data_IF_309718146645
#
_entry.id   IF_309718146645
#
_cell.length_a   1.000
_cell.length_b   1.000
_cell.length_c   1.000
_cell.angle_alpha   90.00
_cell.angle_beta   90.00
_cell.angle_gamma   90.00
#
_symmetry.space_group_name_H-M   'P 1'
#
loop_
_entity.id
_entity.type
_entity.pdbx_description
1 polymer ?
#
# COMPACT_ATOMS: atom_id res chain seq x y z
N UNK A 1 -39.43 38.95 -3.22
CA UNK A 1 -39.14 37.88 -2.12
C UNK A 1 -40.49 36.69 -2.25
N UNK A 2 -39.68 35.42 -2.79
CA UNK A 2 -40.86 34.25 -3.00
C UNK A 2 -40.63 33.41 -1.42
N UNK A 3 -41.95 33.14 -1.72
CA UNK A 3 -42.15 32.23 -0.18
C UNK A 3 -42.04 30.84 -0.56
N UNK A 4 -40.93 30.21 0.19
CA UNK A 4 -40.15 28.71 -0.11
C UNK A 4 -41.52 27.99 0.15
N UNK A 5 -41.93 26.44 -0.72
CA UNK A 5 -42.82 25.48 -0.69
C UNK A 5 -42.70 24.87 0.49
N UNK A 6 -44.03 25.28 1.41
CA UNK A 6 -44.54 24.73 2.52
C UNK A 6 -44.67 23.05 1.90
N UNK A 7 -43.71 21.97 2.54
CA UNK A 7 -43.89 20.49 2.46
C UNK A 7 -45.11 20.13 3.28
N UNK A 8 -45.88 19.95 3.19
CA UNK A 8 -47.16 19.04 4.07
C UNK A 8 -46.70 17.83 4.32
N UNK A 9 -46.40 17.72 5.92
CA UNK A 9 -46.07 16.46 6.09
C UNK A 9 -47.01 15.20 5.85
N UNK A 10 -46.33 14.39 5.13
CA UNK A 10 -46.74 13.18 4.64
C UNK A 10 -47.53 12.68 5.88
N UNK A 11 -48.40 11.96 5.77
CA UNK A 11 -49.96 11.33 6.94
C UNK A 11 -48.99 10.09 7.59
N UNK A 12 -48.83 10.60 8.79
CA UNK A 12 -48.43 9.83 9.77
C UNK A 12 -48.25 8.23 9.11
N UNK A 13 -49.55 7.64 8.28
CA UNK A 13 -49.19 6.17 7.96
C UNK A 13 -48.32 5.86 7.02
N UNK A 14 -48.38 6.81 6.05
CA UNK A 14 -47.25 6.65 4.89
C UNK A 14 -45.75 6.50 5.50
N UNK A 15 -45.27 7.02 6.73
CA UNK A 15 -44.10 7.40 7.35
C UNK A 15 -43.73 5.60 8.33
N UNK A 16 -44.66 5.16 8.57
CA UNK A 16 -44.79 4.09 9.30
C UNK A 16 -45.10 2.89 8.21
N UNK A 17 -45.82 2.85 7.23
CA UNK A 17 -45.87 2.03 6.08
C UNK A 17 -44.14 1.75 5.65
N UNK A 18 -43.35 3.24 4.97
CA UNK A 18 -41.86 2.90 4.70
C UNK A 18 -41.01 2.50 5.63
N UNK A 19 -41.61 2.70 7.23
CA UNK A 19 -40.41 2.21 8.05
C UNK A 19 -40.55 0.76 8.47
N UNK A 20 -42.14 0.24 7.56
CA UNK A 20 -42.35 -1.39 8.17
C UNK A 20 -41.70 -1.91 6.32
N UNK A 21 -41.66 -1.44 5.79
CA UNK A 21 -40.65 -1.94 4.65
C UNK A 21 -38.82 -1.60 4.48
N UNK A 22 -38.70 -0.77 5.07
CA UNK A 22 -37.18 -0.96 5.46
C UNK A 22 -37.16 -1.96 6.20
N UNK A 23 -37.73 -2.23 7.59
CA UNK A 23 -37.50 -3.45 8.48
C UNK A 23 -37.77 -4.73 7.68
N UNK A 24 -38.34 -5.00 7.15
CA UNK A 24 -38.82 -6.28 6.57
C UNK A 24 -37.68 -6.22 5.54
N UNK A 25 -36.79 -5.41 5.11
CA UNK A 25 -35.59 -5.16 3.96
C UNK A 25 -34.46 -5.58 4.72
N UNK A 26 -34.41 -5.22 5.41
CA UNK A 26 -33.25 -4.93 6.24
C UNK A 26 -33.15 -6.51 7.04
N UNK A 27 -34.73 -7.00 7.59
CA UNK A 27 -34.20 -8.40 8.07
C UNK A 27 -34.07 -8.99 7.17
N UNK A 28 -34.62 -9.04 6.19
CA UNK A 28 -34.65 -10.17 4.89
C UNK A 28 -32.86 -10.46 4.27
N UNK A 29 -32.75 -9.18 4.38
CA UNK A 29 -31.30 -8.88 3.78
C UNK A 29 -30.34 -9.77 4.97
N UNK A 30 -30.28 -9.23 6.00
CA UNK A 30 -29.34 -10.40 7.47
C UNK A 30 -29.89 -11.69 7.77
N UNK A 31 -31.31 -12.31 6.78
CA UNK A 31 -30.98 -13.30 6.68
C UNK A 31 -30.88 -13.90 5.84
N UNK A 32 -30.85 -13.35 4.41
CA UNK A 32 -29.97 -13.58 3.23
C UNK A 32 -28.57 -14.01 3.20
N UNK A 33 -28.28 -13.40 3.72
CA UNK A 33 -26.51 -13.14 3.90
C UNK A 33 -26.22 -14.32 5.13
N UNK A 34 -26.90 -15.23 6.38
CA UNK A 34 -26.52 -16.02 6.78
C UNK A 34 -26.11 -17.03 5.88
N UNK A 35 -24.74 -17.52 5.99
CA UNK A 35 -23.88 -18.74 5.42
C UNK A 35 -25.31 -19.96 5.75
N UNK A 36 -25.30 -20.15 4.60
CA UNK A 36 -26.04 -21.75 4.54
C UNK A 36 -25.67 -22.25 5.36
N UNK A 37 -26.43 -23.17 6.32
CA UNK A 37 -25.30 -24.30 7.53
C UNK A 37 -25.61 -25.20 6.87
N UNK A 38 -24.76 -25.53 5.99
CA UNK A 38 -24.34 -26.85 5.48
C UNK A 38 -24.26 -27.40 6.65
N UNK A 39 -25.18 -28.80 6.99
CA UNK A 39 -24.94 -29.65 7.76
C UNK A 39 -24.50 -30.75 7.06
N UNK A 40 -23.18 -30.57 7.12
CA UNK A 40 -22.29 -31.62 6.63
C UNK A 40 -22.49 -32.55 7.26
N UNK A 41 -23.17 -33.50 6.94
CA UNK A 41 -23.65 -34.82 7.64
C UNK A 41 -22.51 -35.65 7.35
N UNK A 42 -21.75 -35.11 7.84
CA UNK A 42 -20.11 -36.50 8.07
C UNK A 42 -21.11 -37.57 8.81
N UNK A 43 -20.74 -38.96 7.96
CA UNK A 43 -21.49 -40.32 8.57
C UNK A 43 -20.61 -39.89 10.41
N UNK A 44 -21.41 -40.28 10.91
CA UNK A 44 -20.37 -40.24 12.47
C UNK A 44 -19.74 -41.45 12.74
N UNK A 45 -18.14 -41.61 12.58
CA UNK A 45 -17.41 -42.49 12.71
C UNK A 45 -17.34 -42.65 14.16
N UNK A 46 -17.92 -43.64 14.70
CA UNK A 46 -18.42 -43.81 16.10
C UNK A 46 -17.33 -43.83 16.76
N UNK A 47 -16.11 -43.68 16.61
CA UNK A 47 -14.98 -43.77 17.41
C UNK A 47 -15.24 -43.23 18.94
N UNK A 48 -15.69 -44.09 19.68
CA UNK A 48 -15.21 -43.41 21.22
C UNK A 48 -14.05 -43.19 21.22
N UNK A 49 -13.46 -41.86 21.60
CA UNK A 49 -12.02 -41.53 21.54
C UNK A 49 -11.99 -41.40 23.28
N UNK A 50 -11.32 -42.42 24.11
CA UNK A 50 -11.24 -42.03 25.70
C UNK A 50 -10.17 -42.03 25.41
N UNK A 51 -9.49 -40.26 25.22
CA UNK A 51 -8.41 -39.89 25.09
C UNK A 51 -8.18 -38.75 23.57
N UNK A 52 -9.06 -38.22 23.12
CA UNK A 52 -9.08 -37.61 22.27
C UNK A 52 -9.01 -36.06 22.97
N UNK A 53 -8.02 -35.68 22.74
CA UNK A 53 -7.64 -33.95 22.92
C UNK A 53 -8.80 -33.70 21.44
N UNK A 54 -9.67 -32.32 22.26
CA UNK A 54 -10.50 -31.71 21.04
C UNK A 54 -9.57 -31.20 20.04
N UNK A 55 -10.17 -31.04 18.57
CA UNK A 55 -9.04 -30.82 17.59
C UNK A 55 -9.20 -29.33 17.93
N UNK A 56 -8.06 -28.57 17.70
CA UNK A 56 -8.30 -27.08 18.13
C UNK A 56 -8.46 -26.10 16.49
N UNK A 57 -9.20 -25.21 17.49
CA UNK A 57 -9.44 -24.29 16.23
C UNK A 57 -8.36 -23.40 15.32
N UNK A 58 -8.77 -22.84 14.06
CA UNK A 58 -7.56 -22.39 13.64
C UNK A 58 -7.23 -20.74 14.25
N UNK A 59 -8.27 -20.91 14.61
CA UNK A 59 -8.49 -19.13 15.76
C UNK A 59 -7.31 -19.13 17.16
N UNK A 60 -7.74 -20.73 17.31
CA UNK A 60 -6.84 -20.92 18.98
C UNK A 60 -5.39 -21.25 18.65
N UNK A 61 -4.85 -21.50 17.30
CA UNK A 61 -3.83 -21.98 16.45
C UNK A 61 -3.32 -20.26 16.10
N UNK A 62 -3.62 -19.65 15.88
CA UNK A 62 -3.29 -17.98 15.26
C UNK A 62 -2.85 -17.36 16.91
N UNK A 63 -3.85 -17.55 18.18
CA UNK A 63 -3.72 -17.08 19.67
C UNK A 63 -2.46 -17.76 20.44
N UNK A 64 -2.49 -19.29 19.92
CA UNK A 64 -1.68 -19.89 20.90
C UNK A 64 -0.14 -19.33 20.62
N UNK A 65 0.62 -19.31 21.74
CA UNK A 65 2.31 -19.30 21.94
C UNK A 65 2.55 -20.63 22.78
N UNK A 66 2.29 -20.78 21.81
CA UNK A 66 3.23 -22.46 22.65
C UNK A 66 4.93 -22.85 21.85
N UNK A 67 5.50 -23.38 22.27
CA UNK A 67 6.76 -23.87 21.78
C UNK A 67 7.62 -22.80 22.54
N UNK A 68 9.10 -22.70 22.34
CA UNK A 68 10.27 -22.36 22.76
C UNK A 68 10.62 -21.10 22.18
N UNK A 69 9.62 -19.85 21.18
CA UNK A 69 8.73 -18.95 20.93
C UNK A 69 7.74 -17.95 21.61
N UNK A 70 7.53 -19.12 22.66
CA UNK A 70 6.14 -18.68 23.53
C UNK A 70 6.37 -17.17 24.28
N UNK A 71 7.42 -16.63 24.51
CA UNK A 71 7.94 -15.55 25.45
C UNK A 71 8.39 -14.21 23.99
N UNK A 72 8.65 -14.65 23.15
CA UNK A 72 9.05 -13.48 21.72
C UNK A 72 7.99 -13.21 21.04
N UNK A 73 8.25 -11.49 21.55
CA UNK A 73 7.29 -10.64 21.25
C UNK A 73 8.01 -9.46 20.02
N UNK A 74 7.37 -10.03 19.24
CA UNK A 74 7.92 -9.35 17.41
C UNK A 74 7.39 -7.61 17.92
N UNK A 75 7.96 -6.72 18.35
CA UNK A 75 7.36 -5.40 18.74
C UNK A 75 8.14 -4.60 17.60
N UNK A 76 7.25 -3.54 16.70
CA UNK A 76 7.89 -3.12 15.22
C UNK A 76 8.74 -2.14 15.89
N UNK A 77 8.28 -1.00 17.08
CA UNK A 77 8.57 -0.14 17.83
C UNK A 77 10.09 0.05 18.27
N UNK A 78 10.07 -1.52 18.49
CA UNK A 78 11.57 -1.66 19.33
C UNK A 78 13.02 -1.98 18.40
N UNK A 79 12.30 -2.01 17.41
CA UNK A 79 13.08 -2.94 15.82
C UNK A 79 13.34 -1.15 15.40
N UNK A 80 12.55 0.16 15.05
CA UNK A 80 12.69 1.21 14.69
C UNK A 80 13.63 2.22 14.97
N UNK A 81 14.46 2.33 14.02
CA UNK A 81 15.60 3.50 14.10
C UNK A 81 15.01 4.62 13.62
N UNK A 82 15.08 6.27 14.53
CA UNK A 82 14.59 7.49 14.61
C UNK A 82 15.15 7.43 13.04
N UNK A 83 14.08 7.94 12.00
CA UNK A 83 14.18 9.08 11.06
C UNK A 83 14.52 10.51 11.64
N UNK A 84 15.42 11.21 10.48
CA UNK A 84 16.04 12.15 10.77
C UNK A 84 15.09 13.23 10.87
N UNK A 85 15.10 14.30 11.49
CA UNK A 85 14.76 15.14 11.97
C UNK A 85 13.85 16.16 10.28
N UNK A 86 12.70 16.47 10.09
CA UNK A 86 12.66 17.28 8.86
C UNK A 86 13.85 18.18 8.99
N UNK A 87 13.74 19.53 9.71
CA UNK A 87 15.36 20.51 9.70
C UNK A 87 16.63 19.50 10.17
N UNK A 88 16.81 18.13 9.88
CA UNK A 88 17.97 17.72 9.71
C UNK A 88 19.31 18.15 8.16
N UNK A 89 20.09 18.85 8.14
CA UNK A 89 20.49 19.19 6.99
C UNK A 89 20.84 17.76 6.11
N UNK A 90 20.45 18.03 4.51
CA UNK A 90 20.92 16.98 3.71
C UNK A 90 21.71 17.19 3.10
N UNK A 91 22.36 16.31 2.97
CA UNK A 91 23.99 16.16 2.19
C UNK A 91 23.86 14.92 1.24
N UNK A 92 23.87 15.67 -0.05
CA UNK A 92 23.62 15.16 -1.20
C UNK A 92 25.27 14.97 -1.93
N UNK A 93 25.75 13.57 -2.02
CA UNK A 93 26.84 13.91 -2.48
C UNK A 93 26.36 13.14 -3.97
N UNK A 94 27.58 13.06 -4.95
CA UNK A 94 27.63 12.79 -6.29
C UNK A 94 27.19 10.87 -6.36
N UNK A 95 27.54 10.10 -5.15
CA UNK A 95 28.14 8.81 -5.03
C UNK A 95 26.33 7.83 -4.35
N UNK A 96 25.87 8.76 -3.51
CA UNK A 96 24.59 8.59 -2.14
C UNK A 96 23.75 9.13 -3.84
N UNK A 97 23.88 10.01 -4.81
CA UNK A 97 22.90 10.31 -5.84
C UNK A 97 22.99 8.79 -6.81
N UNK A 98 23.98 8.44 -6.93
CA UNK A 98 24.21 7.25 -7.81
C UNK A 98 23.50 5.88 -7.55
N UNK A 99 23.93 5.80 -6.46
CA UNK A 99 23.25 4.50 -5.48
C UNK A 99 22.14 4.42 -5.41
N UNK A 100 21.33 5.80 -5.31
CA UNK A 100 19.91 5.87 -5.15
C UNK A 100 19.17 5.45 -6.32
N UNK A 101 19.96 5.74 -7.05
CA UNK A 101 19.11 5.88 -9.00
C UNK A 101 18.90 4.20 -9.13
N UNK A 102 20.59 3.69 -9.11
CA UNK A 102 20.81 2.31 -9.22
C UNK A 102 19.54 1.10 -8.32
N UNK A 103 19.81 1.61 -6.66
CA UNK A 103 18.94 0.57 -6.75
C UNK A 103 17.27 1.20 -6.38
N UNK A 104 16.63 2.29 -6.99
CA UNK A 104 15.23 2.52 -7.63
C UNK A 104 15.10 1.71 -9.53
N UNK A 105 16.31 1.61 -10.16
CA UNK A 105 15.69 0.78 -10.82
C UNK A 105 16.22 -0.57 -10.92
N UNK A 106 17.14 -0.80 -10.43
CA UNK A 106 17.02 -2.69 -10.02
C UNK A 106 15.42 -2.96 -9.47
N UNK A 107 14.99 -2.54 -8.86
CA UNK A 107 13.67 -2.95 -8.17
C UNK A 107 12.68 -2.77 -9.16
N UNK A 108 12.55 -2.30 -10.29
CA UNK A 108 11.67 -1.96 -11.24
C UNK A 108 12.30 -2.25 -12.89
N UNK A 109 11.48 -2.72 -13.18
CA UNK A 109 11.42 -3.66 -14.82
C UNK A 109 11.26 -1.86 -15.83
N UNK A 110 10.92 -0.85 -15.20
CA UNK A 110 11.08 0.37 -16.36
C UNK A 110 10.63 1.82 -15.22
N UNK A 111 11.17 2.47 -16.11
CA UNK A 111 10.61 4.08 -15.45
C UNK A 111 9.16 4.14 -15.12
N UNK A 112 8.63 4.23 -13.52
CA UNK A 112 7.21 4.59 -13.64
C UNK A 112 6.63 3.00 -13.52
N UNK A 113 7.31 2.04 -13.43
CA UNK A 113 6.92 0.13 -12.78
C UNK A 113 7.38 0.73 -11.60
N UNK A 114 5.80 -0.09 -10.46
CA UNK A 114 5.62 -0.68 -9.42
C UNK A 114 7.22 -0.73 -9.09
N UNK A 115 7.54 -0.76 -7.86
CA UNK A 115 8.95 -1.57 -7.59
C UNK A 115 8.42 -2.83 -6.64
N UNK A 116 9.08 -3.72 -6.92
CA UNK A 116 9.28 -5.02 -6.32
C UNK A 116 9.95 -5.17 -5.10
N UNK A 117 8.79 -6.24 -4.23
CA UNK A 117 8.99 -6.58 -3.00
C UNK A 117 10.02 -7.66 -2.72
N UNK A 118 11.32 -7.15 -2.09
CA UNK A 118 12.63 -7.74 -1.84
C UNK A 118 12.17 -8.92 -0.40
N UNK A 119 11.72 -8.57 0.03
CA UNK A 119 11.40 -9.65 1.10
C UNK A 119 9.84 -10.27 1.19
N UNK A 120 9.79 -11.08 2.37
CA UNK A 120 8.66 -12.56 2.43
C UNK A 120 7.67 -11.02 3.04
N UNK A 121 6.25 -11.35 2.76
CA UNK A 121 5.00 -11.04 2.95
C UNK A 121 3.63 -11.91 2.94
N UNK A 122 2.80 -11.56 4.31
CA UNK A 122 1.79 -11.50 4.36
C UNK A 122 0.68 -11.46 3.41
N UNK A 123 0.59 -11.56 2.30
CA UNK A 123 -0.76 -11.10 0.95
C UNK A 123 -2.19 -11.01 1.50
N UNK A 124 -2.47 -11.80 2.86
CA UNK A 124 -3.42 -11.66 3.20
C UNK A 124 -3.90 -11.27 4.20
N UNK A 125 -2.97 -10.25 4.44
CA UNK A 125 -3.36 -9.19 5.50
C UNK A 125 -2.32 -7.79 4.83
N UNK A 126 -3.00 -6.78 4.10
CA UNK A 126 -2.28 -5.62 3.21
C UNK A 126 -2.49 -4.84 4.35
N UNK A 127 -2.97 -4.70 5.42
CA UNK A 127 -2.53 -3.71 6.66
C UNK A 127 -0.94 -4.07 7.02
N UNK A 128 -0.19 -5.22 6.69
CA UNK A 128 0.97 -5.80 7.59
C UNK A 128 1.80 -4.77 6.87
N UNK A 129 1.69 -4.21 5.70
CA UNK A 129 2.74 -3.67 4.52
C UNK A 129 2.76 -2.18 5.25
N UNK A 130 1.38 -1.70 5.69
CA UNK A 130 1.63 -0.25 5.98
C UNK A 130 1.77 -0.13 7.10
N UNK A 131 2.42 -1.11 8.29
CA UNK A 131 3.41 -1.01 9.39
C UNK A 131 4.78 -0.62 9.21
N UNK A 132 5.07 -0.40 8.11
CA UNK A 132 6.63 0.09 7.61
C UNK A 132 6.56 1.34 6.54
N UNK A 133 6.07 1.12 5.06
CA UNK A 133 5.14 1.40 4.51
C UNK A 133 4.52 2.42 4.60
N UNK A 134 3.31 3.18 5.54
CA UNK A 134 2.57 4.59 5.61
C UNK A 134 3.42 5.36 5.63
N UNK A 135 4.03 5.55 6.75
CA UNK A 135 5.24 6.90 6.53
C UNK A 135 6.63 6.69 6.85
N UNK A 136 6.93 5.63 6.12
CA UNK A 136 8.23 4.46 5.98
C UNK A 136 8.78 4.79 7.36
N UNK A 137 10.22 4.24 7.60
CA UNK A 137 10.02 3.00 8.77
C UNK A 137 12.23 2.88 8.29
N UNK A 138 12.87 2.85 9.25
CA UNK A 138 14.08 2.31 8.60
C UNK A 138 14.33 1.28 10.35
N UNK A 139 15.19 0.03 9.67
CA UNK A 139 15.50 -1.04 10.40
C UNK A 139 16.51 -1.47 10.15
N UNK A 140 17.64 -1.96 11.01
CA UNK A 140 18.77 -2.40 11.06
C UNK A 140 19.21 -1.44 9.84
N UNK A 141 19.75 -0.01 9.52
CA UNK A 141 20.27 0.72 7.93
C UNK A 141 19.37 0.19 6.93
N UNK A 142 18.41 -0.86 7.19
CA UNK A 142 17.41 -0.82 5.84
C UNK A 142 16.14 -0.15 5.77
N UNK A 143 16.05 0.62 4.81
CA UNK A 143 14.78 1.52 4.74
C UNK A 143 13.63 0.79 3.55
N UNK A 144 12.47 1.03 4.32
CA UNK A 144 11.37 0.97 4.17
C UNK A 144 10.71 2.20 3.47
N UNK A 145 10.47 2.47 2.12
CA UNK A 145 10.01 3.65 2.02
C UNK A 145 8.57 4.21 2.31
N UNK A 146 8.00 4.91 2.12
CA UNK A 146 7.13 5.32 2.34
C UNK A 146 5.93 5.42 0.99
N UNK A 147 4.37 4.69 0.81
CA UNK A 147 3.69 4.72 -0.30
C UNK A 147 3.97 5.99 -1.02
N UNK A 148 4.29 6.37 -2.34
CA UNK A 148 4.16 7.31 -3.19
C UNK A 148 2.73 7.86 -3.64
N UNK A 149 1.72 6.72 -3.19
CA UNK A 149 0.22 7.13 -3.10
C UNK A 149 -0.65 6.96 -2.46
N UNK A 150 -2.60 7.16 -2.65
CA UNK A 150 -2.87 6.71 -1.92
C UNK A 150 -2.61 5.54 -1.11
N UNK A 151 -3.46 5.10 0.43
CA UNK A 151 -3.62 3.89 0.34
C UNK A 151 -4.71 3.26 -0.14
N UNK A 152 -4.01 1.79 -1.01
CA UNK A 152 -4.94 0.77 -1.74
C UNK A 152 -5.16 -0.45 -0.83
N UNK A 153 -6.08 -0.97 -0.81
CA UNK A 153 -6.12 -2.38 -0.09
C UNK A 153 -5.97 -3.58 -0.21
N UNK A 154 -5.15 -3.42 -2.08
CA UNK A 154 -4.66 -4.66 -2.51
C UNK A 154 -3.17 -4.10 -2.92
N UNK A 155 -2.17 -4.23 -1.92
CA UNK A 155 -0.97 -4.16 -2.49
C UNK A 155 0.02 -4.89 -3.85
N UNK A 156 -0.49 -5.95 -3.35
CA UNK A 156 0.13 -7.16 -4.12
C UNK A 156 -0.36 -7.27 -5.87
N UNK A 157 -1.58 -6.51 -6.14
CA UNK A 157 -1.75 -5.93 -6.90
C UNK A 157 -0.83 -5.51 -8.19
N UNK A 158 -0.10 -4.83 -7.70
CA UNK A 158 0.76 -4.07 -8.39
C UNK A 158 2.62 -4.38 -8.00
N UNK A 159 2.50 -4.73 -6.64
CA UNK A 159 3.95 -5.40 -6.11
C UNK A 159 4.40 -6.93 -6.19
N UNK A 160 5.17 -6.75 -7.12
CA UNK A 160 5.64 -8.59 -7.02
C UNK A 160 6.52 -8.63 -5.92
N UNK A 161 6.36 -9.76 -5.40
CA UNK A 161 7.72 -10.08 -4.78
C UNK A 161 8.44 -11.05 -5.92
N UNK A 162 10.42 -10.18 -5.33
CA UNK A 162 11.18 -10.78 -5.91
C UNK A 162 11.38 -12.63 -6.25
N UNK A 163 10.92 -13.44 -4.94
CA UNK A 163 10.89 -14.39 -4.79
C UNK A 163 9.63 -15.13 -4.55
N UNK A 164 8.81 -15.76 -5.91
CA UNK A 164 7.92 -16.10 -5.98
C UNK A 164 7.75 -17.31 -4.95
N UNK A 165 6.39 -18.01 -3.99
CA UNK A 165 5.99 -18.63 -3.43
C UNK A 165 6.29 -19.89 -3.94
N UNK A 166 6.31 -19.85 -5.64
CA UNK A 166 6.26 -21.49 -6.06
C UNK A 166 7.56 -21.05 -7.24
N UNK A 167 7.52 -22.29 -7.81
CA UNK A 167 8.98 -22.65 -8.39
C UNK A 167 8.38 -22.09 -10.01
N UNK A 168 9.36 -21.18 -10.11
CA UNK A 168 9.24 -19.93 -11.32
C UNK A 168 9.11 -21.64 -11.97
N UNK A 169 8.02 -21.57 -13.35
CA UNK A 169 8.64 -22.20 -14.40
C UNK A 169 9.31 -21.54 -15.50
N UNK A 170 9.88 -22.40 -16.36
CA UNK A 170 10.64 -21.42 -17.52
C UNK A 170 9.98 -20.66 -17.78
N UNK A 171 10.76 -19.93 -17.67
CA UNK A 171 9.98 -18.03 -18.59
C UNK A 171 10.61 -18.26 -19.86
N UNK A 172 9.56 -18.22 -21.02
CA UNK A 172 9.81 -18.09 -22.43
C UNK A 172 10.92 -16.71 -22.36
N UNK A 173 11.51 -16.89 -23.58
CA UNK A 173 12.98 -16.08 -23.78
C UNK A 173 11.85 -14.41 -24.14
N UNK A 174 12.69 -13.81 -23.35
CA UNK A 174 11.64 -12.06 -23.17
C UNK A 174 12.80 -11.22 -23.45
N UNK A 175 12.22 -10.52 -24.69
CA UNK A 175 13.38 -9.17 -25.22
C UNK A 175 12.93 -8.14 -24.47
N UNK A 176 12.11 -7.68 -23.43
CA UNK A 176 11.30 -6.88 -23.01
C UNK A 176 12.46 -5.82 -22.30
N UNK A 177 12.85 -4.49 -22.62
CA UNK A 177 13.98 -3.64 -22.25
C UNK A 177 13.05 -2.71 -21.97
N UNK A 178 13.05 -2.17 -20.66
CA UNK A 178 12.46 -0.83 -19.88
C UNK A 178 13.05 -0.10 -20.13
N UNK A 179 12.19 0.99 -20.67
CA UNK A 179 12.52 2.71 -20.50
C UNK A 179 13.18 3.34 -19.43
N UNK A 180 13.92 3.86 -19.82
CA UNK A 180 14.90 4.20 -18.51
C UNK A 180 14.96 5.95 -18.99
N UNK A 181 15.03 6.91 -17.74
CA UNK A 181 14.76 8.32 -17.61
C UNK A 181 15.83 8.50 -18.17
N UNK A 182 16.15 9.89 -18.45
CA UNK A 182 17.74 10.75 -19.19
C UNK A 182 17.72 11.42 -17.86
N UNK A 183 18.97 11.86 -17.38
CA UNK A 183 18.61 11.68 -15.85
C UNK A 183 19.38 13.15 -15.69
N UNK A 184 19.66 13.91 -16.84
CA UNK A 184 19.67 15.14 -17.17
C UNK A 184 18.47 15.96 -16.11
N UNK A 185 19.29 16.95 -15.64
CA UNK A 185 18.36 18.35 -14.97
C UNK A 185 17.81 19.49 -15.73
N UNK A 186 16.90 19.21 -15.99
CA UNK A 186 16.53 20.36 -16.82
C UNK A 186 15.42 21.31 -15.87
N UNK A 187 15.93 22.41 -16.56
CA UNK A 187 15.38 23.94 -15.65
C UNK A 187 15.17 24.21 -16.71
N UNK A 188 14.07 25.78 -16.64
CA UNK A 188 13.66 26.70 -17.11
C UNK A 188 14.44 27.52 -17.24
N UNK A 189 15.50 27.80 -16.82
CA UNK A 189 16.41 29.14 -16.39
C UNK A 189 17.39 28.73 -15.12
N UNK A 190 18.79 29.24 -15.17
CA UNK A 190 20.07 29.09 -14.37
C UNK A 190 19.32 29.68 -12.83
N UNK A 191 19.40 28.79 -11.98
CA UNK A 191 18.52 28.98 -10.64
C UNK A 191 17.40 28.72 -10.06
N UNK A 192 16.36 28.49 -11.62
CA UNK A 192 14.85 27.87 -11.02
C UNK A 192 14.98 26.72 -10.81
N UNK A 193 13.75 26.35 -10.10
CA UNK A 193 13.39 25.07 -9.37
C UNK A 193 13.86 24.50 -10.56
N UNK A 194 14.44 22.80 -10.39
CA UNK A 194 14.39 21.91 -11.75
C UNK A 194 12.81 21.16 -11.69
N UNK A 195 12.92 20.88 -12.83
CA UNK A 195 11.46 19.87 -13.65
C UNK A 195 11.13 18.79 -13.14
N UNK A 196 10.45 18.46 -12.92
CA UNK A 196 9.87 16.45 -11.80
C UNK A 196 9.83 15.69 -13.15
N UNK A 197 11.19 15.22 -13.15
CA UNK A 197 11.53 14.55 -14.74
C UNK A 197 10.25 12.98 -15.18
N UNK A 198 9.68 12.84 -13.99
CA UNK A 198 8.84 11.71 -13.95
C UNK A 198 7.61 11.80 -13.60
N UNK A 199 6.49 11.03 -13.96
CA UNK A 199 5.27 11.26 -13.72
C UNK A 199 4.78 11.02 -12.43
N UNK A 200 3.78 12.11 -12.01
CA UNK A 200 3.49 12.26 -10.75
C UNK A 200 1.67 10.79 -11.02
N UNK A 201 1.63 10.67 -11.39
CA UNK A 201 0.47 9.58 -11.42
C UNK A 201 1.49 8.30 -10.54
N UNK A 202 0.15 8.09 -9.63
CA UNK A 202 0.86 7.00 -8.48
C UNK A 202 2.04 7.34 -7.64
N UNK A 203 2.05 8.54 -7.44
CA UNK A 203 3.81 9.11 -7.17
C UNK A 203 3.85 10.50 -6.36
N UNK A 204 2.19 11.31 -6.41
CA UNK A 204 1.62 12.27 -5.88
C UNK A 204 2.10 12.50 -4.17
N UNK A 205 2.25 11.84 -3.44
CA UNK A 205 3.58 12.05 -2.14
C UNK A 205 4.93 12.05 -2.39
N UNK A 206 5.31 13.38 -2.90
CA UNK A 206 6.88 13.47 -3.01
C UNK A 206 7.60 13.15 -2.24
N UNK A 207 7.39 13.12 -0.85
CA UNK A 207 7.87 12.81 0.34
C UNK A 207 8.29 11.32 0.45
N UNK A 208 7.91 10.53 -0.16
CA UNK A 208 8.19 9.29 -0.57
C UNK A 208 9.62 8.85 -0.88
N UNK A 209 9.98 9.61 -1.47
CA UNK A 209 11.24 9.40 -2.19
C UNK A 209 12.16 11.01 -2.14
N UNK A 210 11.58 11.86 -1.37
CA UNK A 210 12.43 13.31 -1.35
C UNK A 210 12.42 13.44 -0.07
N UNK A 211 11.70 12.79 0.85
CA UNK A 211 11.54 13.51 2.20
C UNK A 211 12.99 12.39 3.08
N UNK A 212 12.45 12.45 4.65
CA UNK A 212 13.60 12.24 5.32
C UNK A 212 13.56 10.29 5.56
N UNK A 213 12.48 9.74 5.37
CA UNK A 213 12.21 8.24 4.99
C UNK A 213 13.05 7.97 3.34
N UNK A 214 13.38 8.95 2.54
CA UNK A 214 13.86 8.68 1.37
C UNK A 214 15.57 8.12 1.44
N UNK A 215 15.41 8.14 0.26
CA UNK A 215 17.20 7.50 -0.16
C UNK A 215 18.25 8.90 -0.23
N UNK A 216 19.06 9.08 0.98
CA UNK A 216 19.90 10.40 0.80
C UNK A 216 19.95 11.01 -0.38
N UNK A 217 20.64 10.42 -1.47
CA UNK A 217 20.53 10.97 -2.98
C UNK A 217 19.86 11.56 -3.44
N UNK A 218 18.27 11.56 -2.81
CA UNK A 218 17.22 11.56 -3.31
C UNK A 218 16.45 12.78 -2.81
N UNK A 219 16.89 12.93 -1.15
CA UNK A 219 16.14 13.59 -0.08
C UNK A 219 15.59 15.49 -0.63
N UNK A 220 15.16 15.91 -0.35
CA UNK A 220 14.74 17.53 -1.03
C UNK A 220 16.09 17.92 0.10
N UNK A 221 16.10 19.57 -0.81
CA UNK A 221 17.08 20.18 0.54
C UNK A 221 16.54 20.88 1.30
N UNK A 222 14.97 21.33 0.72
CA UNK A 222 14.02 21.83 1.43
C UNK A 222 12.64 21.54 2.05
N UNK A 223 12.62 20.28 2.73
CA UNK A 223 12.18 19.35 3.23
C UNK A 223 10.60 19.99 4.04
N UNK A 224 11.00 21.40 4.52
CA UNK A 224 9.47 22.10 5.12
C UNK A 224 8.69 22.49 4.03
N UNK A 225 9.34 23.01 3.22
CA UNK A 225 8.51 23.26 1.64
C UNK A 225 7.21 21.81 0.89
N UNK A 226 6.53 21.68 1.97
CA UNK A 226 5.02 20.66 1.64
C UNK A 226 4.69 20.74 -0.07
N UNK A 227 4.43 22.08 -0.20
CA UNK A 227 4.17 22.14 -1.84
C UNK A 227 4.91 21.80 -2.96
N UNK A 228 5.36 20.81 -2.77
CA UNK A 228 6.52 20.63 -4.40
C UNK A 228 6.05 21.47 -5.44
N UNK A 229 4.71 20.67 -5.96
CA UNK A 229 4.35 20.92 -7.06
C UNK A 229 4.15 22.55 -7.65
N UNK A 230 4.09 23.62 -6.63
CA UNK A 230 4.14 25.09 -6.16
C UNK A 230 5.38 25.57 -7.73
N UNK A 231 6.70 24.80 -7.06
CA UNK A 231 7.34 25.28 -7.59
C UNK A 231 8.09 24.54 -8.68
N UNK A 232 8.33 22.91 -8.09
CA UNK A 232 8.53 21.89 -9.67
C UNK A 232 7.16 21.63 -10.40
N UNK A 233 7.15 22.10 -11.76
CA UNK A 233 6.56 21.30 -13.09
C UNK A 233 6.69 20.42 -13.43
N UNK A 234 5.73 19.20 -13.70
CA UNK A 234 6.33 17.95 -14.19
C UNK A 234 6.45 18.77 -16.06
N UNK A 235 7.61 17.32 -16.67
CA UNK A 235 7.73 17.32 -17.88
C UNK A 235 6.39 16.61 -18.80
N UNK A 236 5.53 16.42 -18.24
CA UNK A 236 4.59 15.73 -18.95
C UNK A 236 2.94 15.59 -18.29
N UNK A 237 2.24 16.41 -18.47
CA UNK A 237 0.63 15.93 -18.57
C UNK A 237 1.21 14.07 -19.32
N UNK A 238 1.40 13.43 -18.66
CA UNK A 238 1.50 12.25 -19.39
C UNK A 238 0.26 12.09 -20.91
N UNK A 239 1.13 12.05 -21.92
CA UNK A 239 0.16 11.35 -23.13
C UNK A 239 1.09 10.07 -23.64
N UNK A 240 0.73 8.97 -23.05
CA UNK A 240 1.16 7.90 -23.08
C UNK A 240 1.62 7.46 -24.79
N UNK A 241 2.27 6.80 -24.92
CA UNK A 241 3.09 6.63 -26.75
C UNK A 241 1.51 6.07 -27.37
N UNK A 242 1.21 5.78 -27.09
CA UNK A 242 -0.77 5.22 -27.42
C UNK A 242 -1.53 6.24 -27.77
N UNK A 243 -1.12 7.33 -27.05
CA UNK A 243 -2.72 8.35 -27.52
C UNK A 243 -2.34 9.52 -28.57
N UNK A 244 -1.30 9.17 -29.36
CA UNK A 244 -0.82 9.85 -30.56
C UNK A 244 -1.64 8.44 -32.01
N UNK A 245 -2.52 8.02 -31.71
CA UNK A 245 -2.70 7.56 -33.19
C UNK A 245 -4.49 8.00 -33.24
#
# INVERSE_FOLDING_TARGET
>A
MAKPPSFAPYPRAVNVALAMVIGVAVVGYAVGIRPAQVQAIFPALAVSPSGAIPGQTYLDWRQRRDGPNAVVRSNLGDLRAALPAVSSPVVRTPENKREALETRANIRAYEGAPPTIPHPIDEQNPGSCLACHRDGLVVEGRVARAISHATYTNCTQCHVTMEPRFEKPPAPDNAFVGYRLDRKREQAWQGAPPVIPHSVWMRDRCESCHGVAGLPGLRTTHPERGQCTQCHVSRTEYSPPWAAR
#
